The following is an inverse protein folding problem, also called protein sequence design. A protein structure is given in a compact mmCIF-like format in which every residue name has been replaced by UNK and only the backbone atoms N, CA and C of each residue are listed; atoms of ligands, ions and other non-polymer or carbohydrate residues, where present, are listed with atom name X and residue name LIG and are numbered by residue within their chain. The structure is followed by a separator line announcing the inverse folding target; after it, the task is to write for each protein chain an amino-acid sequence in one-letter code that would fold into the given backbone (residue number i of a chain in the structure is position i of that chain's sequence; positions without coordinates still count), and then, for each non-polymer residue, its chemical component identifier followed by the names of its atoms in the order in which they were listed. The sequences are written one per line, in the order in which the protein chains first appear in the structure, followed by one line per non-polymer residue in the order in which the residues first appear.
data_IF_194522904628
#
_entry.id   IF_194522904628
#
_cell.length_a   1.000
_cell.length_b   1.000
_cell.length_c   1.000
_cell.angle_alpha   90.00
_cell.angle_beta   90.00
_cell.angle_gamma   90.00
#
_symmetry.space_group_name_H-M   'P 1'
#
loop_
_entity.id
_entity.type
_entity.pdbx_description
1 polymer ?
#
# COMPACT_ATOMS: atom_id res chain seq x y z
N UNK A 1 -17.33 -10.22 -12.49
CA UNK A 1 -16.01 -9.17 -12.10
C UNK A 1 -14.98 -10.03 -11.93
N UNK A 2 -13.96 -9.59 -12.32
CA UNK A 2 -12.51 -10.56 -12.17
C UNK A 2 -11.82 -10.13 -10.72
N UNK A 3 -10.76 -10.83 -10.22
CA UNK A 3 -9.80 -10.33 -9.31
C UNK A 3 -8.42 -9.90 -9.73
N UNK A 4 -8.25 -8.71 -9.18
CA UNK A 4 -7.01 -8.10 -9.81
C UNK A 4 -6.24 -7.34 -8.79
N UNK A 5 -5.17 -7.17 -9.21
CA UNK A 5 -3.78 -7.29 -8.08
C UNK A 5 -3.36 -5.26 -8.16
N UNK A 6 -3.49 -4.58 -7.14
CA UNK A 6 -2.95 -3.56 -7.18
C UNK A 6 -1.71 -3.08 -6.26
N UNK A 7 -0.79 -2.94 -6.71
CA UNK A 7 0.69 -2.54 -6.17
C UNK A 7 0.85 -1.09 -5.43
N UNK A 8 1.20 -1.04 -4.46
CA UNK A 8 1.86 0.71 -4.05
C UNK A 8 3.01 0.36 -2.79
N UNK A 9 3.31 1.58 -3.03
CA UNK A 9 4.38 1.95 -1.95
C UNK A 9 4.57 3.64 -1.55
N UNK A 10 4.86 3.71 -0.25
CA UNK A 10 5.09 4.71 0.36
C UNK A 10 6.36 5.10 0.87
N UNK A 11 7.33 6.13 0.91
CA UNK A 11 8.53 6.05 1.82
C UNK A 11 8.01 7.43 2.90
N UNK A 12 8.29 6.74 4.26
CA UNK A 12 8.05 7.60 5.22
C UNK A 12 9.22 8.41 5.56
N UNK A 13 9.40 9.98 6.14
CA UNK A 13 10.04 11.03 6.00
C UNK A 13 11.10 9.84 7.62
N UNK A 14 10.24 9.47 8.62
CA UNK A 14 10.53 9.34 9.69
C UNK A 14 9.89 7.83 9.95
N UNK A 15 9.86 7.55 11.21
CA UNK A 15 9.72 6.00 12.08
C UNK A 15 8.99 6.46 13.33
N UNK A 16 7.72 6.83 12.75
CA UNK A 16 6.73 7.56 13.73
C UNK A 16 5.26 6.98 13.69
N UNK A 17 4.68 6.72 14.37
CA UNK A 17 3.46 6.08 13.98
C UNK A 17 2.25 7.04 13.81
N UNK A 18 2.10 8.32 13.99
CA UNK A 18 1.35 9.36 13.39
C UNK A 18 2.04 9.38 11.95
N UNK A 19 2.98 10.01 11.84
CA UNK A 19 3.32 9.97 10.30
C UNK A 19 3.08 8.57 9.29
N UNK A 20 3.16 7.28 10.41
CA UNK A 20 3.11 6.01 9.35
C UNK A 20 1.65 5.85 9.07
N UNK A 21 0.57 6.82 9.76
CA UNK A 21 -0.74 6.26 9.42
C UNK A 21 -1.22 7.22 8.29
N UNK A 22 -0.69 8.49 8.76
CA UNK A 22 -1.15 9.24 7.63
C UNK A 22 -0.54 8.83 5.94
N UNK A 23 0.75 8.38 6.00
CA UNK A 23 1.37 8.31 4.96
C UNK A 23 0.52 7.36 4.07
N UNK A 24 0.32 5.67 5.09
CA UNK A 24 -0.31 4.39 4.47
C UNK A 24 -1.83 4.87 4.26
N UNK A 25 -2.57 5.69 5.27
CA UNK A 25 -4.14 6.56 5.05
C UNK A 25 -3.93 7.17 3.37
N UNK A 26 -3.21 8.32 3.20
CA UNK A 26 -2.72 8.80 1.75
C UNK A 26 -2.91 7.36 0.58
N UNK A 27 -1.85 6.68 1.23
CA UNK A 27 -1.34 5.60 0.07
C UNK A 27 -2.87 4.89 -0.36
N UNK A 28 -3.59 4.25 0.48
CA UNK A 28 -4.94 3.42 0.34
C UNK A 28 -6.02 4.22 -0.23
N UNK A 29 -6.27 5.05 0.33
CA UNK A 29 -6.98 6.35 -0.43
C UNK A 29 -7.19 6.66 -1.63
N UNK A 30 -5.45 6.75 -2.31
CA UNK A 30 -5.04 6.86 -3.37
C UNK A 30 -5.09 5.63 -4.56
N UNK A 31 -5.36 4.88 -3.69
CA UNK A 31 -5.64 3.46 -4.29
C UNK A 31 -6.65 3.03 -4.89
N UNK A 32 -7.69 3.30 -3.77
CA UNK A 32 -9.18 3.24 -4.07
C UNK A 32 -9.69 4.06 -4.87
N UNK A 33 -9.39 5.52 -4.87
CA UNK A 33 -9.80 6.60 -5.64
C UNK A 33 -9.31 6.60 -7.14
N UNK A 34 -8.07 6.30 -7.30
CA UNK A 34 -7.28 5.91 -8.54
C UNK A 34 -8.04 5.07 -9.44
N UNK A 35 -8.45 4.00 -8.98
CA UNK A 35 -9.24 2.87 -9.25
C UNK A 35 -10.61 2.87 -9.36
N UNK A 36 -11.36 3.28 -9.05
CA UNK A 36 -12.62 3.40 -8.92
C UNK A 36 -13.04 2.70 -7.43
N UNK A 37 -12.65 2.18 -6.62
CA UNK A 37 -12.47 1.01 -5.86
C UNK A 37 -13.52 2.04 -4.39
N UNK A 38 -14.98 1.15 -3.97
CA UNK A 38 -14.46 1.24 -2.37
C UNK A 38 -13.91 0.22 -2.08
N UNK A 39 -14.06 0.42 -0.28
CA UNK A 39 -13.49 -0.84 0.50
C UNK A 39 -14.43 -2.27 0.18
N UNK A 40 -15.75 -1.96 -0.13
CA UNK A 40 -16.40 -3.37 -0.49
C UNK A 40 -15.43 -4.34 -1.16
N UNK A 41 -15.01 -3.54 -2.43
CA UNK A 41 -14.14 -4.12 -3.71
C UNK A 41 -12.69 -4.98 -3.22
N UNK A 42 -12.37 -4.56 -1.83
CA UNK A 42 -11.18 -5.14 -1.14
C UNK A 42 -11.35 -6.60 -0.84
N UNK A 43 -10.58 -7.28 -1.24
CA UNK A 43 -10.72 -8.98 -0.67
C UNK A 43 -9.72 -9.16 0.16
N UNK A 44 -8.51 -9.09 0.11
CA UNK A 44 -7.16 -8.83 0.87
C UNK A 44 -6.03 -7.75 0.80
N UNK A 45 -5.36 -7.56 1.44
CA UNK A 45 -4.37 -6.40 1.79
C UNK A 45 -3.24 -7.16 2.82
N UNK A 46 -2.55 -7.21 1.39
CA UNK A 46 -0.86 -7.64 2.34
C UNK A 46 0.06 -6.18 2.21
N UNK A 47 0.35 -5.98 3.48
CA UNK A 47 1.59 -4.60 3.83
C UNK A 47 2.80 -5.17 4.32
N UNK A 48 3.82 -4.43 3.36
CA UNK A 48 5.26 -4.76 4.11
C UNK A 48 5.81 -3.86 4.60
N UNK A 49 6.94 -3.66 5.01
CA UNK A 49 7.53 -2.69 5.77
C UNK A 49 9.12 -2.68 6.04
N UNK A 50 10.07 -1.85 5.77
CA UNK A 50 11.25 -2.22 5.55
C UNK A 50 11.59 -2.36 7.11
N UNK A 51 12.80 -3.02 7.60
CA UNK A 51 13.28 -3.22 8.74
C UNK A 51 13.56 -2.48 9.63
N UNK A 52 13.62 -0.85 9.23
CA UNK A 52 14.22 0.23 10.42
C UNK A 52 12.51 0.62 10.39
N UNK A 53 11.60 0.20 10.07
CA UNK A 53 10.42 0.80 10.64
C UNK A 53 9.58 0.12 12.31
N UNK A 54 9.51 0.49 13.09
CA UNK A 54 9.21 0.01 14.68
C UNK A 54 7.84 0.72 15.52
N UNK A 55 7.60 1.89 14.40
CA UNK A 55 6.76 2.70 15.88
C UNK A 55 5.29 2.00 15.66
N UNK A 56 4.77 1.30 14.49
CA UNK A 56 3.08 0.69 14.39
C UNK A 56 3.31 -0.49 13.03
N UNK A 57 1.82 -0.78 13.12
CA UNK A 57 1.46 -2.20 12.01
C UNK A 57 0.86 -0.71 10.71
N UNK A 58 1.30 -1.25 9.39
CA UNK A 58 0.43 -0.45 8.73
C UNK A 58 -0.93 -0.63 8.27
N UNK A 59 -1.04 -1.70 8.72
CA UNK A 59 -2.54 -2.26 8.91
C UNK A 59 -3.34 -1.63 9.97
N UNK A 60 -3.08 -0.74 10.92
CA UNK A 60 -3.69 0.04 11.59
C UNK A 60 -4.06 1.17 10.83
N UNK A 61 -3.58 1.95 9.94
CA UNK A 61 -4.27 2.75 9.06
C UNK A 61 -5.26 2.64 8.33
N UNK A 62 -5.16 0.86 8.21
CA UNK A 62 -6.27 0.60 7.42
C UNK A 62 -7.70 0.47 7.92
N UNK A 63 -7.27 0.13 9.04
CA UNK A 63 -8.54 -0.11 9.94
C UNK A 63 -9.30 1.34 10.34
N UNK A 64 -8.12 2.55 10.72
CA UNK A 64 -8.71 3.49 10.66
C UNK A 64 -9.28 4.23 9.84
N UNK A 65 -9.50 3.32 8.57
CA UNK A 65 -9.93 4.36 7.42
C UNK A 65 -11.29 3.44 6.97
N UNK A 66 -11.89 2.16 8.19
CA UNK A 66 -12.79 1.79 8.08
C UNK A 66 -12.89 0.03 7.14
N UNK A 67 -11.47 -0.43 7.18
CA UNK A 67 -11.26 -1.22 6.30
C UNK A 67 -11.10 -2.47 7.72
N UNK A 68 -12.61 -2.83 7.98
CA UNK A 68 -12.54 -3.77 9.15
C UNK A 68 -12.89 -5.17 8.80
N UNK A 69 -13.48 -5.42 7.73
CA UNK A 69 -13.84 -7.04 7.31
C UNK A 69 -13.30 -7.45 6.64
N UNK A 70 -11.94 -6.90 6.01
CA UNK A 70 -10.95 -7.38 4.98
C UNK A 70 -9.60 -7.97 5.33
N UNK A 71 -9.47 -9.24 4.88
CA UNK A 71 -8.12 -10.15 5.74
C UNK A 71 -6.98 -8.77 5.38
N UNK A 72 -6.26 -9.23 6.58
CA UNK A 72 -4.92 -8.07 6.22
C UNK A 72 -3.65 -8.35 6.87
N UNK A 73 -2.45 -8.38 6.29
CA UNK A 73 -1.40 -9.15 6.74
C UNK A 73 -0.18 -7.85 6.91
N UNK A 74 0.54 -8.24 7.97
CA UNK A 74 1.92 -7.63 8.15
C UNK A 74 3.24 -8.64 7.87
N UNK A 75 4.42 -8.03 7.11
CA UNK A 75 5.34 -8.60 6.89
C UNK A 75 6.12 -7.70 6.76
N UNK A 76 7.84 -8.29 7.35
CA UNK A 76 8.97 -7.76 6.88
C UNK A 76 9.70 -7.57 5.64
N UNK A 77 10.06 -6.75 5.06
CA UNK A 77 10.78 -6.45 3.66
C UNK A 77 11.78 -6.99 3.51
N UNK A 78 12.75 -7.60 2.60
CA UNK A 78 13.98 -8.19 2.51
C UNK A 78 14.32 -7.38 3.09
N UNK A 79 16.12 -7.58 3.47
CA UNK A 79 16.49 -6.51 4.53
C UNK A 79 17.60 -6.78 3.04
N UNK A 80 17.66 -6.07 2.18
CA UNK A 80 19.01 -5.69 1.10
C UNK A 80 19.55 -4.34 1.47
N UNK A 81 20.54 -4.44 1.48
CA UNK A 81 22.11 -3.65 1.07
C UNK A 81 21.58 -2.63 0.35
N UNK A 82 21.29 -1.36 0.50
CA UNK A 82 21.48 -0.24 -0.52
C UNK A 82 19.91 -0.01 -1.16
N UNK A 83 18.77 -0.68 -0.18
CA UNK A 83 17.59 -0.93 -0.45
C UNK A 83 16.84 0.64 0.19
N UNK A 84 15.93 1.08 -0.40
CA UNK A 84 15.38 2.85 -0.17
C UNK A 84 14.61 2.07 1.34
N UNK A 85 15.09 3.27 2.26
CA UNK A 85 14.85 2.89 3.43
C UNK A 85 13.63 3.40 4.03
N UNK A 86 13.08 3.11 5.27
CA UNK A 86 11.44 3.87 5.67
C UNK A 86 10.44 3.80 4.73
N UNK A 87 10.33 2.06 3.49
CA UNK A 87 9.12 1.94 2.87
C UNK A 87 8.15 1.15 3.32
N UNK A 88 7.35 1.13 3.04
CA UNK A 88 5.60 0.83 3.45
C UNK A 88 5.10 0.13 1.47
N UNK A 89 5.16 -1.16 1.50
CA UNK A 89 4.06 -1.42 0.10
C UNK A 89 3.43 -2.31 0.58
N UNK A 90 2.60 -2.11 -0.37
CA UNK A 90 0.90 -2.65 -0.64
C UNK A 90 0.88 -3.66 -1.57
N UNK A 91 0.47 -4.60 -1.77
CA UNK A 91 -0.09 -5.58 -2.01
C UNK A 91 -1.52 -5.79 -2.44
N UNK A 92 -2.77 -4.95 -2.75
CA UNK A 92 -4.20 -5.36 -2.55
C UNK A 92 -4.91 -6.21 -3.91
N UNK A 93 -5.43 -7.11 -3.51
CA UNK A 93 -6.78 -7.84 -4.05
C UNK A 93 -7.81 -7.12 -4.19
N UNK A 94 -8.56 -7.07 -5.24
CA UNK A 94 -9.72 -6.25 -5.53
C UNK A 94 -10.77 -7.34 -6.74
N UNK A 95 -11.98 -6.84 -6.67
CA UNK A 95 -12.38 -7.27 -7.36
C UNK A 95 -12.64 -6.16 -8.57
N UNK A 96 -12.80 -6.08 -9.88
CA UNK A 96 -12.96 -5.24 -10.56
C UNK A 96 -13.19 -5.02 -12.17
N UNK A 97 -13.61 -4.83 -12.85
CA UNK A 97 -14.04 -5.30 -14.08
C UNK A 97 -13.35 -4.57 -15.45
N UNK A 98 -12.08 -3.74 -14.41
CA UNK A 98 -11.20 -3.32 -15.43
C UNK A 98 -10.36 -4.55 -16.17
N UNK A 99 -9.77 -4.22 -17.22
CA UNK A 99 -8.55 -5.12 -17.61
C UNK A 99 -7.32 -4.66 -16.68
N UNK A 100 -6.39 -6.05 -16.67
CA UNK A 100 -5.51 -5.89 -15.78
C UNK A 100 -4.37 -4.67 -16.72
N UNK A 101 -4.47 -4.12 -17.34
CA UNK A 101 -3.46 -3.06 -17.56
C UNK A 101 -4.34 -1.78 -17.03
N UNK A 102 -5.62 -1.35 -17.14
CA UNK A 102 -6.03 -0.44 -16.76
C UNK A 102 -6.13 -0.36 -15.06
N UNK A 103 -5.24 -1.07 -14.22
CA UNK A 103 -5.51 -0.89 -13.08
C UNK A 103 -4.19 0.04 -12.56
N UNK A 104 -4.17 0.76 -12.08
CA UNK A 104 -3.62 1.90 -11.57
C UNK A 104 -2.75 1.99 -10.23
N UNK A 105 -1.32 1.22 -10.38
CA UNK A 105 -0.38 1.34 -9.42
C UNK A 105 -0.27 2.45 -8.60
N UNK A 106 0.22 2.48 -7.69
CA UNK A 106 0.61 4.04 -7.11
C UNK A 106 1.99 3.59 -6.15
N UNK A 107 2.42 4.52 -6.30
CA UNK A 107 3.85 5.12 -5.62
C UNK A 107 3.91 6.45 -5.11
N UNK A 108 3.80 6.61 -4.35
CA UNK A 108 4.20 8.07 -3.79
C UNK A 108 5.07 8.13 -3.49
N UNK A 109 5.71 9.79 -3.76
CA UNK A 109 6.84 10.61 -3.39
C UNK A 109 8.07 9.73 -3.96
N UNK A 110 8.70 9.66 -3.19
CA UNK A 110 10.02 9.32 -3.35
C UNK A 110 9.98 7.49 -3.67
N UNK A 111 9.07 6.72 -3.12
CA UNK A 111 8.76 5.33 -3.74
C UNK A 111 8.56 5.37 -5.20
N UNK A 112 8.27 6.19 -6.12
CA UNK A 112 8.08 6.10 -7.40
C UNK A 112 9.64 5.69 -7.89
N UNK A 113 10.52 5.95 -7.26
CA UNK A 113 11.62 5.75 -7.81
C UNK A 113 12.14 3.74 -8.11
N UNK A 114 11.38 3.61 -7.56
CA UNK A 114 11.14 2.02 -7.05
C UNK A 114 10.73 0.93 -8.06
N UNK A 115 9.93 1.55 -8.67
CA UNK A 115 8.82 1.15 -10.13
C UNK A 115 8.51 1.95 -10.94
N UNK A 116 9.54 2.71 -11.46
CA UNK A 116 9.39 3.64 -12.54
C UNK A 116 8.32 3.16 -13.60
N UNK A 117 8.42 1.58 -14.01
CA UNK A 117 7.62 1.34 -15.12
C UNK A 117 6.01 1.29 -14.76
N UNK A 118 5.83 1.30 -13.62
CA UNK A 118 4.83 0.95 -13.00
C UNK A 118 3.60 2.16 -12.82
N UNK A 119 4.70 3.26 -11.59
CA UNK A 119 4.33 4.11 -11.13
C UNK A 119 3.60 5.33 -11.35
N UNK A 120 2.73 5.84 -10.75
CA UNK A 120 1.57 6.63 -11.80
C UNK A 120 2.14 8.34 -10.44
#
# INVERSE_FOLDING_TARGET
MAVRAVRGAVQLERDEAGHMDEQVSELLTAILERNGLTTDDLISIWFTATPDLHSDFPAAAARKLGIVDVPLICAQELDIEGAMPRVVRVLAHIESDRPRTDIVHVYLGAAAALRKDIAQ
#
